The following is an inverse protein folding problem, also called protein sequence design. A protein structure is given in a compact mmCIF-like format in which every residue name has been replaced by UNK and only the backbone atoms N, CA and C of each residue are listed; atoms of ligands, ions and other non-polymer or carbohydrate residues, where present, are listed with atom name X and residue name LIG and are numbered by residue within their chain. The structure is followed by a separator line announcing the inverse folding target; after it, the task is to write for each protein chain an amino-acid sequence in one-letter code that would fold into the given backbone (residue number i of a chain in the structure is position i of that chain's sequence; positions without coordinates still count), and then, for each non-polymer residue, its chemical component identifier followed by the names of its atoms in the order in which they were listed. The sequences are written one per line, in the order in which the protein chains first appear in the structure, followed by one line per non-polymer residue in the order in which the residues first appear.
data_IF_988167918545
#
_entry.id   IF_988167918545
#
_cell.length_a   1.000
_cell.length_b   1.000
_cell.length_c   1.000
_cell.angle_alpha   90.00
_cell.angle_beta   90.00
_cell.angle_gamma   90.00
#
_symmetry.space_group_name_H-M   'P 1'
#
loop_
_entity.id
_entity.type
_entity.pdbx_description
1 polymer ?
#
# COMPACT_ATOMS: atom_id res chain seq x y z
N UNK A 1 4.83 26.96 9.82
CA UNK A 1 4.78 26.75 8.53
C UNK A 1 6.11 26.94 8.74
N UNK A 2 6.46 25.67 8.02
CA UNK A 2 8.00 25.50 7.71
C UNK A 2 7.81 25.06 6.48
N UNK A 3 8.94 25.64 5.62
CA UNK A 3 8.75 25.88 3.83
C UNK A 3 8.67 24.23 3.55
N UNK A 4 8.61 23.50 2.78
CA UNK A 4 8.62 22.15 1.73
C UNK A 4 9.79 22.38 0.93
N UNK A 5 10.65 21.92 1.05
CA UNK A 5 12.12 22.04 0.19
C UNK A 5 11.64 22.35 -1.04
N UNK A 6 11.97 23.04 -1.75
CA UNK A 6 11.74 23.02 -3.34
C UNK A 6 12.79 21.97 -4.19
N UNK A 7 12.42 21.03 -4.69
CA UNK A 7 12.64 19.82 -5.43
C UNK A 7 14.42 20.13 -6.13
N UNK A 8 15.22 19.97 -5.84
CA UNK A 8 16.59 19.81 -6.34
C UNK A 8 16.56 19.05 -7.93
N UNK A 9 16.13 19.58 -8.64
CA UNK A 9 16.23 18.80 -10.06
C UNK A 9 17.87 18.60 -10.99
N UNK A 10 18.57 19.16 -9.90
CA UNK A 10 20.04 19.56 -10.35
C UNK A 10 20.68 17.72 -11.18
N UNK A 11 20.04 17.10 -10.33
CA UNK A 11 20.37 15.53 -10.28
C UNK A 11 19.91 14.99 -11.75
N UNK A 12 18.97 15.55 -12.27
CA UNK A 12 18.20 15.22 -13.19
C UNK A 12 18.71 15.81 -14.92
N UNK A 13 19.63 16.72 -14.51
CA UNK A 13 20.83 17.05 -15.58
C UNK A 13 22.03 16.02 -15.56
N UNK A 14 21.92 15.57 -14.80
CA UNK A 14 23.01 14.35 -14.66
C UNK A 14 22.83 12.96 -15.36
N UNK A 15 21.82 12.51 -14.99
CA UNK A 15 20.73 11.33 -15.89
C UNK A 15 20.62 11.85 -17.48
N UNK A 16 20.12 13.01 -18.16
CA UNK A 16 19.84 13.14 -19.01
C UNK A 16 21.94 13.46 -20.00
N UNK A 17 22.87 13.19 -19.57
CA UNK A 17 24.17 13.39 -20.08
C UNK A 17 24.40 11.88 -20.00
N UNK A 18 24.53 10.90 -19.51
CA UNK A 18 24.50 9.69 -19.10
C UNK A 18 24.25 8.88 -19.83
N UNK A 19 22.75 8.94 -20.62
CA UNK A 19 21.93 8.42 -21.60
C UNK A 19 21.58 8.39 -23.01
N UNK A 20 22.77 9.23 -22.88
CA UNK A 20 22.91 10.47 -24.55
C UNK A 20 24.15 9.66 -25.06
N UNK A 21 24.76 8.62 -25.34
CA UNK A 21 26.09 8.26 -25.63
C UNK A 21 25.94 7.23 -26.66
N UNK A 22 26.26 7.25 -28.02
CA UNK A 22 25.40 6.24 -28.54
C UNK A 22 25.48 4.70 -29.02
N UNK A 23 24.79 4.07 -29.04
CA UNK A 23 24.58 2.45 -29.48
C UNK A 23 25.30 2.61 -30.98
N UNK A 24 26.61 2.20 -30.35
CA UNK A 24 27.82 1.85 -31.90
C UNK A 24 29.03 1.05 -31.21
N UNK A 25 28.96 -0.45 -31.26
CA UNK A 25 29.85 -1.33 -30.99
C UNK A 25 30.39 -1.65 -29.95
N UNK A 26 29.85 -2.39 -28.71
CA UNK A 26 30.92 -2.57 -27.97
C UNK A 26 30.11 -4.02 -27.21
N UNK A 27 31.33 -5.03 -26.90
CA UNK A 27 30.67 -6.12 -26.31
C UNK A 27 29.84 -6.58 -25.15
N UNK A 28 30.43 -7.14 -24.14
CA UNK A 28 29.77 -7.37 -22.90
C UNK A 28 29.36 -6.58 -21.74
N UNK A 29 29.64 -5.62 -22.27
CA UNK A 29 29.69 -4.05 -21.77
C UNK A 29 28.27 -3.71 -21.23
N UNK A 30 27.33 -4.10 -22.24
CA UNK A 30 25.75 -3.23 -21.72
C UNK A 30 25.67 -4.42 -19.91
N UNK A 31 26.26 -5.38 -20.09
CA UNK A 31 25.92 -6.04 -18.86
C UNK A 31 26.62 -5.16 -17.54
N UNK A 32 27.87 -4.68 -18.23
CA UNK A 32 28.24 -3.90 -16.87
C UNK A 32 27.64 -2.62 -16.51
N UNK A 33 27.10 -2.35 -17.28
CA UNK A 33 26.20 -0.71 -17.49
C UNK A 33 24.98 -1.52 -16.72
N UNK A 34 24.22 -1.89 -17.13
CA UNK A 34 23.03 -2.67 -16.82
C UNK A 34 23.26 -3.30 -15.32
N UNK A 35 24.39 -3.91 -14.63
CA UNK A 35 24.30 -4.15 -13.48
C UNK A 35 24.83 -2.79 -12.69
N UNK A 36 25.23 -2.14 -13.41
CA UNK A 36 26.04 -0.81 -12.64
C UNK A 36 24.72 0.71 -12.16
N UNK A 37 23.43 0.56 -13.44
CA UNK A 37 22.44 0.98 -13.50
C UNK A 37 21.53 0.27 -12.33
N UNK A 38 21.70 -1.19 -12.36
CA UNK A 38 20.81 -2.09 -11.61
C UNK A 38 21.28 -2.34 -9.79
N UNK A 39 22.87 -1.63 -9.99
CA UNK A 39 22.98 -2.06 -8.44
C UNK A 39 22.76 -0.15 -8.01
N UNK A 40 22.59 0.56 -8.31
CA UNK A 40 22.47 2.04 -8.07
C UNK A 40 20.68 2.23 -7.88
N UNK A 41 19.43 0.95 -8.26
CA UNK A 41 18.78 0.92 -8.38
C UNK A 41 18.05 0.45 -7.08
N UNK A 42 19.22 -0.89 -6.61
CA UNK A 42 18.97 -1.29 -5.37
C UNK A 42 19.57 -0.76 -3.99
N UNK A 43 20.74 -0.29 -4.04
CA UNK A 43 20.93 0.54 -3.29
C UNK A 43 20.66 0.93 -1.75
N UNK A 44 19.29 1.42 -2.14
CA UNK A 44 18.39 2.05 -1.65
C UNK A 44 17.57 0.68 -0.38
N UNK A 45 17.65 -0.16 -1.23
CA UNK A 45 16.93 -1.73 -0.44
C UNK A 45 17.93 -2.13 0.54
N UNK A 46 19.45 -1.91 0.30
CA UNK A 46 19.97 -2.23 1.14
C UNK A 46 20.48 -1.41 2.56
N UNK A 47 20.07 -0.64 2.60
CA UNK A 47 19.84 0.29 3.99
C UNK A 47 19.28 -0.06 4.86
N UNK A 48 17.83 -0.94 4.25
CA UNK A 48 16.63 -0.84 4.89
C UNK A 48 16.35 -2.30 5.30
N UNK A 49 17.09 -2.81 4.68
CA UNK A 49 16.61 -4.39 5.33
C UNK A 49 17.81 -5.15 6.26
N UNK A 50 16.68 -5.27 7.06
CA UNK A 50 17.60 -6.15 8.50
C UNK A 50 17.93 -7.83 8.48
N UNK A 51 17.87 -8.22 6.47
CA UNK A 51 18.02 -9.65 6.66
C UNK A 51 18.71 -9.75 5.37
N UNK A 52 19.93 -10.41 4.81
CA UNK A 52 20.42 -10.32 3.67
C UNK A 52 20.01 -11.48 2.73
N UNK A 53 19.04 -12.16 3.25
CA UNK A 53 17.55 -13.16 2.65
C UNK A 53 16.83 -12.47 1.83
N UNK A 54 16.60 -11.16 2.37
CA UNK A 54 15.44 -10.07 2.05
C UNK A 54 16.12 -9.78 0.64
N UNK A 55 17.13 -9.12 1.26
CA UNK A 55 17.77 -8.40 -0.03
C UNK A 55 18.33 -9.33 -1.17
N UNK A 56 18.55 -10.05 -1.07
CA UNK A 56 18.73 -11.70 -1.88
C UNK A 56 17.80 -11.79 -2.78
N UNK A 57 16.41 -12.03 -2.21
CA UNK A 57 15.25 -12.17 -2.93
C UNK A 57 14.60 -10.95 -3.65
N UNK A 58 15.07 -9.60 -3.22
CA UNK A 58 14.59 -8.31 -3.82
C UNK A 58 15.58 -8.59 -5.64
N UNK A 59 16.79 -8.62 -5.13
CA UNK A 59 17.83 -8.65 -6.32
C UNK A 59 17.31 -10.01 -7.36
N UNK A 60 16.97 -11.18 -7.10
CA UNK A 60 16.18 -11.98 -8.22
C UNK A 60 15.31 -11.52 -8.61
N UNK A 61 14.66 -11.36 -7.50
CA UNK A 61 12.86 -10.63 -8.33
C UNK A 61 13.67 -9.44 -9.37
N UNK A 62 14.12 -8.65 -9.21
CA UNK A 62 14.85 -7.09 -10.17
C UNK A 62 15.36 -8.27 -11.30
N UNK A 63 16.15 -9.36 -11.66
CA UNK A 63 16.66 -9.73 -12.54
C UNK A 63 15.69 -10.63 -13.82
N UNK A 64 14.51 -10.62 -13.21
CA UNK A 64 13.52 -11.45 -13.98
C UNK A 64 13.30 -10.57 -15.26
N UNK A 65 11.97 -10.37 -16.34
CA UNK A 65 11.69 -10.11 -17.08
C UNK A 65 11.25 -9.45 -16.34
N UNK A 66 9.62 -9.87 -15.80
CA UNK A 66 9.05 -8.92 -14.84
C UNK A 66 9.23 -8.35 -13.54
N UNK A 67 10.28 -8.44 -13.23
CA UNK A 67 10.33 -7.17 -12.12
C UNK A 67 11.25 -6.52 -12.22
N UNK A 68 12.12 -6.90 -13.66
CA UNK A 68 13.02 -5.24 -14.04
C UNK A 68 11.76 -4.63 -15.32
N UNK A 69 10.60 -5.05 -15.31
CA UNK A 69 9.73 -4.25 -16.35
C UNK A 69 8.68 -3.50 -14.81
N UNK A 70 8.38 -3.94 -13.94
CA UNK A 70 8.32 -3.40 -12.76
C UNK A 70 8.75 -2.26 -11.96
N UNK A 71 9.95 -2.59 -12.47
CA UNK A 71 11.13 -1.54 -12.03
C UNK A 71 10.79 0.06 -12.67
N UNK A 72 11.19 -0.29 -13.75
CA UNK A 72 10.87 0.60 -14.80
C UNK A 72 9.40 1.86 -15.22
N UNK A 73 8.66 0.58 -14.52
CA UNK A 73 7.01 0.89 -14.99
C UNK A 73 6.91 1.62 -13.74
N UNK A 74 7.75 1.65 -12.42
CA UNK A 74 7.21 2.03 -11.13
C UNK A 74 8.18 4.02 -11.41
N UNK A 75 9.31 3.61 -12.13
CA UNK A 75 9.57 5.21 -11.88
C UNK A 75 9.22 6.21 -12.71
N UNK A 76 8.14 5.42 -14.02
CA UNK A 76 8.03 6.00 -15.43
C UNK A 76 6.64 6.73 -14.72
N UNK A 77 6.15 5.56 -14.00
CA UNK A 77 4.53 6.34 -13.74
C UNK A 77 4.04 7.19 -12.54
N UNK A 78 5.91 7.36 -11.63
CA UNK A 78 6.09 8.66 -10.87
C UNK A 78 5.87 9.71 -11.97
N UNK A 79 6.47 10.00 -13.00
CA UNK A 79 6.47 11.24 -13.68
C UNK A 79 5.63 11.52 -14.11
N UNK A 80 4.30 10.10 -14.36
CA UNK A 80 2.50 10.09 -14.85
C UNK A 80 1.85 11.32 -13.93
N UNK A 81 2.09 10.64 -13.05
CA UNK A 81 1.53 11.00 -11.44
C UNK A 81 2.06 12.83 -11.41
N UNK A 82 3.44 13.13 -11.14
CA UNK A 82 4.00 14.04 -11.05
C UNK A 82 3.67 15.32 -12.50
N UNK A 83 3.42 14.72 -13.23
CA UNK A 83 2.63 15.49 -14.70
C UNK A 83 1.22 15.70 -14.67
N UNK A 84 0.50 14.51 -14.47
CA UNK A 84 -1.02 14.64 -13.86
C UNK A 84 -1.68 15.89 -13.20
N UNK A 85 -0.69 15.46 -11.72
CA UNK A 85 -0.97 17.29 -10.59
C UNK A 85 -0.05 18.18 -10.75
N UNK A 86 1.11 18.24 -11.38
CA UNK A 86 1.64 19.87 -12.65
C UNK A 86 2.56 19.56 -11.16
N UNK A 87 3.14 19.06 -10.30
CA UNK A 87 4.14 18.81 -9.22
C UNK A 87 3.45 19.02 -7.56
N UNK A 88 2.34 18.90 -7.95
CA UNK A 88 1.40 19.05 -6.32
C UNK A 88 0.49 18.16 -6.11
N UNK A 89 1.66 16.76 -5.78
CA UNK A 89 1.11 15.16 -5.58
C UNK A 89 0.11 15.42 -4.54
N UNK A 90 -1.26 14.43 -4.43
CA UNK A 90 -2.26 14.31 -3.59
C UNK A 90 -1.66 14.65 -2.09
N UNK A 91 -1.86 15.32 -0.63
CA UNK A 91 -1.79 15.40 0.66
C UNK A 91 -3.01 15.84 1.62
N UNK A 92 -2.88 15.69 3.00
CA UNK A 92 -4.53 15.38 3.24
C UNK A 92 -5.39 16.62 3.50
N UNK A 93 -4.26 17.89 3.23
CA UNK A 93 -5.26 19.15 2.79
C UNK A 93 -5.73 19.03 1.54
N UNK A 94 -5.07 18.37 0.31
CA UNK A 94 -5.64 18.76 -1.05
C UNK A 94 -6.33 17.59 -1.40
N UNK A 95 -6.94 17.28 -0.86
CA UNK A 95 -8.06 15.48 -1.32
C UNK A 95 -9.24 15.87 -0.20
N UNK A 96 -10.19 15.95 -0.81
CA UNK A 96 -11.57 15.76 -0.42
C UNK A 96 -12.37 14.93 -0.55
N UNK A 97 -11.72 13.44 0.31
CA UNK A 97 -11.97 12.32 0.36
C UNK A 97 -13.83 12.00 0.08
N UNK A 98 -14.37 11.76 -0.54
CA UNK A 98 -15.74 11.42 -1.36
C UNK A 98 -16.58 10.35 -0.92
N UNK A 99 -15.97 9.38 -0.71
CA UNK A 99 -16.35 7.60 0.09
C UNK A 99 -15.55 7.61 1.19
N UNK A 100 -17.06 7.17 2.19
CA UNK A 100 -16.73 6.93 3.31
C UNK A 100 -16.57 5.52 3.53
N UNK A 101 -15.15 5.08 4.15
CA UNK A 101 -14.75 4.27 3.93
C UNK A 101 -14.80 3.65 5.26
N UNK A 102 -14.92 1.82 5.84
CA UNK A 102 -14.33 1.78 6.64
C UNK A 102 -13.50 0.82 7.23
N UNK A 103 -12.36 0.33 8.11
CA UNK A 103 -11.70 -0.82 8.08
C UNK A 103 -11.65 -1.60 7.33
N UNK A 104 -11.14 -2.30 6.09
CA UNK A 104 -11.35 -3.26 5.56
C UNK A 104 -11.24 -4.89 5.87
N UNK A 105 -11.54 -5.00 7.15
CA UNK A 105 -11.39 -6.01 8.24
C UNK A 105 -12.43 -5.83 9.48
N UNK A 106 -13.30 -6.98 9.88
CA UNK A 106 -14.31 -6.89 10.53
C UNK A 106 -13.57 -6.92 12.33
N UNK A 107 -12.83 -7.76 12.54
CA UNK A 107 -11.99 -7.61 13.36
C UNK A 107 -11.08 -6.61 13.97
N UNK A 108 -10.52 -6.46 15.53
CA UNK A 108 -9.00 -5.98 15.79
C UNK A 108 -8.23 -5.99 15.06
N UNK A 109 -7.52 -4.96 13.96
CA UNK A 109 -6.30 -5.19 13.30
C UNK A 109 -5.56 -4.04 13.71
N UNK A 110 -4.05 -4.29 13.81
CA UNK A 110 -3.05 -3.54 14.13
C UNK A 110 -2.29 -2.84 12.92
N UNK A 111 -2.22 -1.44 12.96
CA UNK A 111 -1.75 -0.98 11.89
C UNK A 111 -0.09 -1.04 12.13
N UNK A 112 0.63 -1.86 11.55
CA UNK A 112 1.86 -2.51 11.02
C UNK A 112 2.62 -1.28 10.63
N UNK A 113 2.45 -0.47 9.41
CA UNK A 113 2.59 0.47 8.57
C UNK A 113 2.01 1.28 8.34
N UNK A 114 1.94 2.45 8.28
CA UNK A 114 0.89 3.38 7.74
C UNK A 114 0.94 4.77 8.55
N UNK A 115 0.21 5.52 7.89
CA UNK A 115 -0.14 7.12 8.10
C UNK A 115 0.21 8.32 7.40
N UNK A 116 -0.16 9.66 7.58
CA UNK A 116 -0.52 10.48 6.54
C UNK A 116 0.29 11.59 7.24
N UNK A 117 1.71 11.42 7.38
CA UNK A 117 2.17 12.17 7.92
C UNK A 117 4.20 11.64 7.49
N UNK A 118 4.75 12.68 7.46
CA UNK A 118 6.03 12.19 6.78
C UNK A 118 7.18 11.31 7.41
N UNK A 119 6.55 10.97 9.08
CA UNK A 119 7.54 9.95 9.79
C UNK A 119 6.87 8.87 9.89
N UNK A 120 5.37 8.69 9.33
CA UNK A 120 4.19 7.55 9.62
C UNK A 120 4.14 6.78 8.47
N UNK A 121 4.06 7.86 7.56
CA UNK A 121 3.57 7.32 6.17
C UNK A 121 4.21 5.98 5.28
N UNK A 122 3.99 4.94 4.68
CA UNK A 122 4.31 3.47 4.09
C UNK A 122 5.26 3.97 3.46
N UNK A 123 5.96 5.47 2.46
CA UNK A 123 6.48 4.77 1.77
C UNK A 123 6.74 6.36 0.94
N UNK A 124 6.98 7.38 2.15
CA UNK A 124 7.32 8.80 1.33
C UNK A 124 7.36 9.13 -0.16
N UNK A 125 8.56 8.20 -0.22
CA UNK A 125 9.17 8.66 -1.84
C UNK A 125 8.75 7.83 -3.12
N UNK A 126 7.44 7.47 -2.83
CA UNK A 126 6.37 6.04 -3.52
C UNK A 126 5.38 7.51 -3.91
N UNK A 127 5.27 7.89 -5.10
CA UNK A 127 3.41 8.51 -4.75
C UNK A 127 2.40 7.54 -5.19
N UNK A 128 2.84 6.23 -5.77
CA UNK A 128 1.63 5.22 -5.98
C UNK A 128 1.41 4.82 -4.55
N UNK A 129 2.26 4.54 -3.41
CA UNK A 129 2.20 3.65 -2.46
C UNK A 129 2.02 4.30 -1.15
N UNK A 130 2.29 5.83 -1.14
CA UNK A 130 2.78 6.83 0.05
C UNK A 130 1.42 6.53 1.16
N UNK A 131 0.31 6.48 1.05
CA UNK A 131 -0.30 6.68 2.02
C UNK A 131 -1.23 5.25 2.34
N UNK A 132 -0.14 4.22 1.21
CA UNK A 132 -1.19 2.80 2.17
C UNK A 132 -0.61 2.47 3.24
N UNK A 133 -1.50 1.69 3.84
CA UNK A 133 -1.62 0.75 5.20
C UNK A 133 -1.13 -0.45 5.08
N UNK A 134 -0.13 -1.01 5.78
CA UNK A 134 -0.44 -2.42 6.27
C UNK A 134 -1.22 -2.90 6.98
N UNK A 135 -2.07 -3.44 7.52
CA UNK A 135 -2.93 -4.39 8.15
C UNK A 135 -2.20 -5.32 8.68
N UNK A 136 -1.90 -5.94 10.20
CA UNK A 136 -2.06 -7.24 10.82
C UNK A 136 -2.87 -7.27 11.85
N UNK A 137 -2.34 -8.52 12.12
CA UNK A 137 -3.03 -8.86 13.48
C UNK A 137 -1.46 -9.11 14.69
N UNK A 138 -2.12 -8.63 16.11
CA UNK A 138 -0.68 -8.49 16.90
C UNK A 138 -2.00 -9.63 18.39
N UNK A 139 -0.47 -10.10 18.91
CA UNK A 139 -1.09 -10.51 20.27
C UNK A 139 -0.73 -9.25 21.19
N UNK A 140 -1.16 -9.46 22.63
CA UNK A 140 -0.94 -8.45 23.62
C UNK A 140 0.52 -8.11 23.81
N UNK A 141 1.20 -8.79 23.48
CA UNK A 141 2.93 -8.22 23.34
C UNK A 141 3.68 -7.99 21.86
N UNK A 142 2.63 -7.74 21.28
CA UNK A 142 3.04 -6.88 19.89
C UNK A 142 3.55 -8.09 18.92
N UNK A 143 3.41 -9.49 19.03
CA UNK A 143 3.87 -10.37 17.60
C UNK A 143 2.69 -10.85 16.80
N UNK A 144 2.71 -10.75 15.77
CA UNK A 144 2.33 -11.32 14.64
C UNK A 144 2.12 -12.17 14.42
N UNK A 145 3.12 -13.14 15.19
CA UNK A 145 2.75 -15.25 15.34
C UNK A 145 3.14 -15.75 16.41
N UNK A 146 2.48 -17.05 15.80
CA UNK A 146 2.56 -17.98 17.04
C UNK A 146 4.29 -18.93 16.91
N UNK A 147 3.90 -19.56 17.57
CA UNK A 147 5.13 -20.64 17.52
C UNK A 147 6.56 -19.95 17.43
N UNK A 148 7.17 -20.11 16.40
CA UNK A 148 8.42 -19.96 15.73
C UNK A 148 8.10 -18.89 14.62
N UNK A 149 7.13 -18.48 14.02
CA UNK A 149 6.91 -17.66 13.02
C UNK A 149 7.38 -18.45 11.64
N UNK A 150 7.41 -19.59 11.02
CA UNK A 150 8.14 -19.95 10.09
C UNK A 150 7.21 -20.26 8.96
N UNK A 151 6.16 -20.69 9.68
CA UNK A 151 5.22 -20.95 8.78
C UNK A 151 4.08 -20.30 8.22
N UNK A 152 3.20 -20.23 7.22
CA UNK A 152 1.78 -18.96 7.14
C UNK A 152 1.21 -19.36 8.74
N UNK A 153 0.45 -20.63 8.80
CA UNK A 153 -0.41 -20.74 9.72
C UNK A 153 -0.01 -20.43 11.16
N UNK A 154 1.39 -20.01 11.17
CA UNK A 154 1.44 -19.37 12.36
C UNK A 154 1.47 -18.00 12.53
N UNK A 155 1.08 -17.18 11.71
CA UNK A 155 0.63 -15.61 11.06
C UNK A 155 -0.90 -15.46 11.92
N UNK A 156 -1.20 -14.85 13.16
CA UNK A 156 -2.53 -14.19 12.75
C UNK A 156 -3.25 -13.50 12.08
N UNK A 157 -2.70 -12.76 11.01
CA UNK A 157 -3.38 -12.19 9.86
C UNK A 157 -3.87 -13.14 8.96
N UNK A 158 -2.93 -14.29 8.98
CA UNK A 158 -3.30 -15.19 7.77
C UNK A 158 -4.75 -16.30 7.99
N UNK A 159 -5.04 -16.03 6.52
CA UNK A 159 -6.55 -16.67 6.17
C UNK A 159 -8.00 -15.54 6.92
N UNK A 160 -7.15 -14.84 7.65
CA UNK A 160 -8.27 -13.83 7.97
C UNK A 160 -9.33 -12.98 7.27
N UNK A 161 -10.39 -13.01 7.25
CA UNK A 161 -11.30 -12.31 6.29
C UNK A 161 -11.18 -10.79 5.76
N UNK A 162 -10.97 -10.46 4.64
CA UNK A 162 -10.49 -9.17 4.42
C UNK A 162 -12.39 -8.36 3.42
N UNK A 163 -12.52 -7.55 3.78
CA UNK A 163 -14.11 -6.98 3.45
C UNK A 163 -13.67 -5.69 2.84
N UNK A 164 -14.58 -5.36 1.97
CA UNK A 164 -14.68 -3.92 0.86
C UNK A 164 -15.35 -2.69 1.79
N UNK A 165 -13.71 -2.04 1.68
CA UNK A 165 -14.33 -0.75 2.66
C UNK A 165 -15.45 0.33 2.55
N UNK A 166 -16.11 0.08 1.57
CA UNK A 166 -17.23 0.73 0.86
C UNK A 166 -17.52 0.21 -0.15
N UNK A 167 -19.12 0.60 -0.51
CA UNK A 167 -19.46 -0.11 -2.06
C UNK A 167 -19.04 0.76 -3.15
N UNK A 168 -19.14 -0.22 -3.95
CA UNK A 168 -18.67 0.38 -5.49
C UNK A 168 -18.88 -0.93 -6.51
N UNK A 169 -18.08 -0.84 -7.74
CA UNK A 169 -17.90 -1.61 -8.52
C UNK A 169 -16.50 -2.65 -8.88
N UNK A 170 -16.08 -4.02 -8.78
CA UNK A 170 -14.94 -4.45 -8.41
C UNK A 170 -14.54 -4.14 -10.14
N UNK A 171 -13.25 -3.61 -10.30
CA UNK A 171 -12.48 -3.27 -11.46
C UNK A 171 -11.43 -4.24 -12.29
N UNK A 172 -10.72 -4.40 -11.08
CA UNK A 172 -9.39 -5.51 -11.27
C UNK A 172 -9.84 -6.66 -10.18
N UNK A 173 -8.98 -8.02 -10.38
CA UNK A 173 -9.00 -8.76 -9.82
C UNK A 173 -7.36 -9.50 -10.37
N UNK A 174 -6.75 -10.42 -9.22
CA UNK A 174 -5.71 -11.47 -9.36
C UNK A 174 -6.09 -12.45 -8.01
N UNK A 175 -6.20 -13.42 -9.08
CA UNK A 175 -5.74 -14.33 -8.08
C UNK A 175 -4.98 -15.80 -8.95
N UNK A 176 -4.51 -17.06 -7.81
CA UNK A 176 -3.34 -17.69 -8.19
C UNK A 176 -2.22 -16.98 -8.20
N UNK A 177 -1.73 -16.13 -7.48
CA UNK A 177 -0.40 -15.99 -7.01
C UNK A 177 -0.31 -16.80 -5.80
N UNK A 178 0.94 -17.45 -5.63
CA UNK A 178 1.21 -18.40 -4.67
C UNK A 178 1.33 -17.74 -3.20
N UNK A 179 0.81 -18.10 -2.14
CA UNK A 179 1.57 -17.52 -0.84
C UNK A 179 3.50 -17.64 -0.39
N UNK A 180 3.81 -16.89 -0.09
CA UNK A 180 5.14 -16.95 0.13
C UNK A 180 5.14 -18.26 0.99
N UNK A 181 5.91 -19.59 1.24
CA UNK A 181 5.27 -20.22 2.45
C UNK A 181 6.01 -20.32 3.74
N UNK A 182 7.32 -19.41 3.56
CA UNK A 182 7.94 -19.50 4.42
C UNK A 182 8.72 -18.16 4.87
N UNK A 183 7.47 -17.14 5.44
CA UNK A 183 8.18 -15.84 5.25
C UNK A 183 9.01 -15.55 6.63
N UNK A 184 8.92 -16.31 7.75
CA UNK A 184 9.51 -15.84 8.95
C UNK A 184 11.14 -16.44 8.85
N UNK A 185 11.26 -16.94 7.51
CA UNK A 185 12.61 -17.18 6.97
C UNK A 185 13.53 -15.92 6.39
N UNK A 186 12.96 -14.71 6.09
CA UNK A 186 13.20 -13.82 5.55
C UNK A 186 13.50 -13.54 3.99
N UNK A 187 13.37 -14.86 3.59
CA UNK A 187 13.06 -14.54 1.93
C UNK A 187 11.14 -14.02 1.43
N UNK A 188 11.57 -13.71 0.44
CA UNK A 188 10.04 -13.12 -0.11
C UNK A 188 10.26 -13.86 -1.80
N UNK A 189 9.06 -14.18 -1.90
CA UNK A 189 8.50 -14.78 -3.28
C UNK A 189 9.23 -13.62 -4.87
N UNK A 190 10.45 -13.96 -5.10
CA UNK A 190 11.06 -13.82 -5.84
C UNK A 190 10.33 -13.79 -7.19
N UNK A 191 9.99 -15.14 -7.09
CA UNK A 191 9.40 -15.33 -8.32
C UNK A 191 7.71 -15.16 -8.85
N UNK A 192 7.57 -14.46 -8.01
CA UNK A 192 5.84 -13.67 -8.19
C UNK A 192 5.96 -12.73 -9.30
N UNK A 193 5.31 -12.70 -10.16
CA UNK A 193 5.31 -11.47 -11.39
C UNK A 193 4.27 -10.75 -11.48
N UNK A 194 3.51 -10.10 -10.34
CA UNK A 194 2.58 -9.09 -9.53
C UNK A 194 3.22 -9.06 -8.25
N UNK A 195 3.70 -7.75 -8.03
CA UNK A 195 4.34 -7.35 -6.85
C UNK A 195 3.25 -7.21 -5.56
N UNK A 196 1.80 -6.82 -6.24
CA UNK A 196 1.07 -6.80 -5.33
C UNK A 196 0.28 -8.37 -4.47
N UNK A 197 0.67 -9.33 -5.32
CA UNK A 197 0.00 -10.24 -4.87
C UNK A 197 -1.41 -10.76 -5.60
N UNK A 198 -2.18 -11.45 -5.68
CA UNK A 198 -3.44 -11.41 -5.43
C UNK A 198 -4.44 -10.28 -4.84
N UNK A 199 -5.09 -10.06 -5.31
CA UNK A 199 -5.88 -8.83 -5.11
C UNK A 199 -7.17 -8.24 -5.92
N UNK A 200 -7.65 -6.87 -5.22
CA UNK A 200 -9.34 -6.84 -5.41
C UNK A 200 -9.29 -5.05 -5.77
N UNK A 201 -9.44 -4.17 -6.93
CA UNK A 201 -9.60 -3.29 -6.99
C UNK A 201 -11.22 -2.63 -7.10
N UNK A 202 -11.33 -1.48 -6.25
CA UNK A 202 -12.70 -1.76 -6.42
C UNK A 202 -12.95 -0.29 -6.08
N UNK A 203 -13.91 0.22 -7.50
CA UNK A 203 -14.25 1.63 -7.71
C UNK A 203 -15.59 2.11 -6.88
N UNK A 204 -15.13 3.41 -6.31
CA UNK A 204 -16.03 4.08 -5.44
C UNK A 204 -16.33 5.47 -6.05
N UNK A 205 -16.70 5.29 -7.31
CA UNK A 205 -17.01 6.59 -8.39
C UNK A 205 -15.87 7.69 -8.19
N UNK A 206 -14.68 6.21 -8.79
CA UNK A 206 -13.32 7.64 -8.77
C UNK A 206 -12.58 7.84 -8.15
N UNK A 207 -12.57 7.13 -6.24
CA UNK A 207 -11.58 7.08 -5.63
C UNK A 207 -11.27 5.31 -5.77
N UNK A 208 -10.46 4.13 -6.12
CA UNK A 208 -10.08 3.45 -5.99
C UNK A 208 -9.46 2.89 -4.82
N UNK A 209 -9.82 1.76 -4.02
CA UNK A 209 -9.55 1.12 -2.92
C UNK A 209 -9.01 -0.68 -3.80
N UNK A 210 -7.32 -0.40 -3.48
CA UNK A 210 -6.78 -1.70 -3.39
C UNK A 210 -6.66 -2.64 -2.37
N UNK A 211 -6.79 -3.62 -2.27
CA UNK A 211 -6.52 -5.26 -1.33
C UNK A 211 -5.33 -5.96 -2.08
N UNK A 212 -4.43 -5.89 -1.65
CA UNK A 212 -3.58 -6.53 -1.81
C UNK A 212 -2.70 -8.07 -0.70
N UNK A 213 -2.41 -8.15 -1.20
CA UNK A 213 -1.38 -9.40 -0.60
C UNK A 213 -2.32 -11.14 -0.25
N UNK A 214 -3.48 -10.97 -0.67
CA UNK A 214 -4.76 -11.79 -0.95
C UNK A 214 -4.05 -13.29 -0.70
N UNK A 215 -5.27 -13.92 -0.09
CA UNK A 215 -4.48 -15.14 0.29
C UNK A 215 -4.34 -16.29 -1.23
N UNK A 216 -4.02 -17.03 -1.80
CA UNK A 216 -3.93 -18.03 -3.17
C UNK A 216 -5.33 -18.25 -2.65
N UNK A 217 -6.10 -19.00 -4.07
CA UNK A 217 -7.78 -18.94 -4.41
C UNK A 217 -8.79 -18.65 -3.42
N UNK A 218 -8.28 -17.39 -2.57
CA UNK A 218 -9.29 -17.26 -1.61
C UNK A 218 -10.16 -15.65 -2.46
N UNK A 219 -10.14 -15.25 -3.22
CA UNK A 219 -10.30 -13.73 -3.75
C UNK A 219 -12.35 -14.21 -4.38
N UNK A 220 -12.67 -13.74 -4.02
CA UNK A 220 -14.31 -14.33 -3.78
C UNK A 220 -14.97 -13.42 -5.11
N UNK A 221 -14.93 -12.34 -5.69
CA UNK A 221 -15.25 -12.00 -6.38
C UNK A 221 -14.67 -11.53 -8.25
N UNK A 222 -15.49 -11.15 -8.55
CA UNK A 222 -14.59 -10.59 -10.43
C UNK A 222 -14.75 -9.29 -10.64
N UNK A 223 -14.14 -9.02 -11.44
CA UNK A 223 -14.18 -7.46 -12.60
C UNK A 223 -15.84 -7.42 -13.17
N UNK A 224 -16.49 -6.60 -12.48
CA UNK A 224 -18.01 -5.96 -12.68
C UNK A 224 -18.56 -6.21 -11.65
N UNK A 225 -18.53 -7.12 -10.70
CA UNK A 225 -19.58 -7.24 -9.52
C UNK A 225 -19.60 -5.98 -8.81
N UNK A 226 -21.03 -5.82 -8.44
CA UNK A 226 -20.93 -5.00 -7.41
C UNK A 226 -20.58 -5.44 -5.80
N UNK A 227 -20.00 -4.47 -5.32
CA UNK A 227 -19.74 -4.75 -3.24
C UNK A 227 -20.37 -3.95 -2.90
N UNK A 228 -21.78 -4.76 -1.72
CA UNK A 228 -21.44 -3.40 -0.87
C UNK A 228 -20.42 -3.25 0.40
N UNK A 229 -20.77 -2.57 1.15
CA UNK A 229 -19.59 -2.32 2.41
C UNK A 229 -19.61 -3.16 3.34
N UNK A 230 -18.25 -3.91 3.50
CA UNK A 230 -18.23 -4.92 4.23
C UNK A 230 -18.92 -6.38 3.93
N UNK A 231 -18.80 -6.30 2.68
CA UNK A 231 -18.67 -7.62 1.84
C UNK A 231 -17.87 -8.17 1.48
N UNK A 232 -17.26 -10.03 2.15
CA UNK A 232 -16.32 -9.98 1.71
C UNK A 232 -15.78 -10.64 0.10
N UNK A 233 -14.46 -10.03 0.42
CA UNK A 233 -14.07 -10.10 -1.20
C UNK A 233 -12.67 -10.87 -1.31
N UNK A 234 -11.84 -11.20 -0.65
CA UNK A 234 -10.96 -12.18 -0.12
C UNK A 234 -10.45 -12.80 1.20
N UNK A 235 -9.18 -13.55 1.38
CA UNK A 235 -8.59 -13.57 2.66
C UNK A 235 -7.63 -12.85 2.72
N UNK A 236 -6.48 -12.39 3.59
CA UNK A 236 -5.57 -11.73 3.88
C UNK A 236 -4.56 -12.86 4.19
N UNK A 237 -3.27 -13.04 2.93
CA UNK A 237 -2.45 -13.47 2.55
C UNK A 237 -1.10 -13.49 2.78
N UNK A 238 0.13 -13.96 1.96
CA UNK A 238 1.19 -13.58 1.69
C UNK A 238 1.89 -13.62 0.33
N UNK A 239 0.59 -13.57 -0.37
CA UNK A 239 1.13 -13.76 -2.35
C UNK A 239 2.06 -12.39 -2.42
N UNK A 240 2.47 -12.29 -3.54
CA UNK A 240 3.11 -10.87 -4.10
C UNK A 240 4.55 -10.79 -3.79
N UNK A 241 4.97 -9.88 -2.99
CA UNK A 241 6.20 -9.00 -2.96
C UNK A 241 5.62 -9.04 -1.24
N UNK A 242 5.42 -9.88 -0.49
CA UNK A 242 5.21 -9.55 1.07
C UNK A 242 6.62 -10.31 1.55
N UNK A 243 6.62 -9.77 3.33
CA UNK A 243 7.56 -10.27 4.14
C UNK A 243 6.82 -11.16 4.95
N UNK A 244 5.57 -11.05 5.62
CA UNK A 244 4.92 -12.01 6.11
C UNK A 244 3.28 -11.66 5.73
N UNK A 245 2.20 -12.70 6.49
CA UNK A 245 1.43 -12.19 6.01
C UNK A 245 0.30 -10.91 7.10
N UNK A 246 -0.20 -9.89 5.92
CA UNK A 246 -0.63 -8.57 6.46
C UNK A 246 -1.72 -8.65 5.51
N UNK A 247 -2.51 -7.24 5.79
CA UNK A 247 -3.54 -6.86 4.32
C UNK A 247 -2.90 -5.48 3.92
N UNK A 248 -2.30 -5.22 2.80
CA UNK A 248 -1.87 -3.91 2.28
C UNK A 248 -3.26 -3.15 1.55
N UNK A 249 -3.18 -2.56 2.20
CA UNK A 249 -4.67 -1.57 1.44
C UNK A 249 -4.09 -0.08 1.28
N UNK A 250 -5.04 0.53 -0.12
CA UNK A 250 -3.96 1.58 -0.73
C UNK A 250 -5.54 2.47 -1.18
N UNK A 251 -6.14 3.86 -0.92
CA UNK A 251 -6.62 4.25 -1.34
C UNK A 251 -5.99 4.79 -2.86
N UNK A 252 -6.81 5.16 -3.90
CA UNK A 252 -5.72 5.67 -5.43
C UNK A 252 -6.85 6.05 -6.20
N UNK A 253 -6.69 7.07 -7.17
CA UNK A 253 -7.29 8.15 -7.72
C UNK A 253 -7.64 7.65 -9.56
N UNK A 254 -6.47 6.44 -9.54
CA UNK A 254 -6.92 5.72 -10.77
C UNK A 254 -6.83 4.42 -10.10
N UNK A 255 -7.24 3.24 -11.32
CA UNK A 255 -6.97 1.68 -11.19
C UNK A 255 -5.64 1.31 -11.45
N UNK A 256 -4.77 2.16 -11.90
CA UNK A 256 -3.50 2.04 -12.30
C UNK A 256 -2.66 1.60 -11.51
N UNK A 257 -2.39 0.35 -11.77
CA UNK A 257 -1.07 -0.23 -11.16
C UNK A 257 0.10 0.67 -10.46
N UNK A 258 0.47 1.23 -11.58
CA UNK A 258 1.82 2.24 -11.76
C UNK A 258 1.71 3.48 -11.40
N UNK A 259 1.10 4.06 -12.07
CA UNK A 259 0.62 5.54 -12.49
C UNK A 259 -0.54 6.28 -11.62
N UNK A 260 -1.17 5.15 -10.49
CA UNK A 260 -2.11 5.81 -9.88
C UNK A 260 -1.10 6.29 -8.54
N UNK A 261 -1.86 7.86 -8.45
CA UNK A 261 -1.67 8.45 -6.88
C UNK A 261 -2.09 8.16 -6.48
N UNK A 262 -1.40 7.68 -4.81
CA UNK A 262 -2.06 7.02 -3.22
C UNK A 262 -2.32 8.51 -2.78
N UNK A 263 -4.02 8.19 -2.38
CA UNK A 263 -4.74 9.27 -1.97
C UNK A 263 -4.68 9.16 -0.26
N UNK A 264 -4.95 10.27 0.30
CA UNK A 264 -4.76 9.85 2.35
C UNK A 264 -6.17 9.04 2.57
N UNK A 265 -6.73 8.09 2.47
CA UNK A 265 -7.44 7.57 3.55
C UNK A 265 -8.13 8.10 4.81
N UNK A 266 -9.06 8.59 4.64
CA UNK A 266 -9.65 8.89 6.28
C UNK A 266 -10.57 7.50 6.23
N UNK A 267 -10.77 7.18 7.31
CA UNK A 267 -11.66 5.66 7.72
C UNK A 267 -12.68 6.19 8.52
N UNK A 268 -13.67 5.74 8.57
CA UNK A 268 -15.16 6.53 9.70
C UNK A 268 -15.28 5.21 10.43
N UNK A 269 -16.17 5.44 11.58
CA UNK A 269 -16.39 4.15 12.35
C UNK A 269 -15.44 3.68 13.08
N UNK A 270 -14.20 4.51 13.61
CA UNK A 270 -12.95 3.60 13.63
C UNK A 270 -12.79 3.64 15.92
N UNK A 271 -12.64 2.30 16.59
CA UNK A 271 -12.39 2.36 17.58
C UNK A 271 -10.75 2.30 18.07
N UNK A 272 -10.24 2.95 18.16
CA UNK A 272 -8.91 3.18 18.37
C UNK A 272 -8.32 2.62 20.30
N UNK A 273 -7.92 1.33 20.38
CA UNK A 273 -7.58 0.73 21.40
C UNK A 273 -5.83 0.87 21.83
N UNK A 274 -5.95 0.87 22.99
CA UNK A 274 -4.78 0.93 23.76
C UNK A 274 -4.54 0.63 25.32
N UNK A 275 -4.54 -0.69 25.26
CA UNK A 275 -4.70 -1.77 26.52
C UNK A 275 -5.75 -1.23 26.85
N UNK A 276 -6.35 -0.85 28.29
CA UNK A 276 -7.68 -0.89 28.74
C UNK A 276 -8.40 0.21 28.18
N UNK A 277 -7.88 1.16 27.53
CA UNK A 277 -8.69 2.80 26.82
C UNK A 277 -9.28 2.26 25.97
N UNK A 278 -10.49 2.89 25.12
CA UNK A 278 -10.69 2.98 23.70
C UNK A 278 -11.19 4.82 23.59
N UNK A 279 -10.49 4.94 22.55
CA UNK A 279 -11.13 6.24 21.54
C UNK A 279 -11.82 6.13 20.15
N UNK A 280 -13.05 6.07 20.39
CA UNK A 280 -14.09 6.18 19.12
C UNK A 280 -14.19 7.40 18.44
N UNK A 281 -13.74 7.67 17.21
CA UNK A 281 -13.86 8.20 16.32
C UNK A 281 -14.59 7.89 14.88
N UNK A 282 -15.65 9.33 14.57
CA UNK A 282 -16.36 9.00 13.26
C UNK A 282 -15.68 9.30 11.97
N UNK A 283 -14.23 9.41 12.32
CA UNK A 283 -13.02 9.72 11.34
C UNK A 283 -11.94 9.91 11.59
N UNK A 284 -11.19 9.32 11.35
CA UNK A 284 -9.42 9.05 11.86
C UNK A 284 -8.50 8.75 10.62
N UNK A 285 -7.54 9.62 10.54
CA UNK A 285 -6.46 9.04 10.18
C UNK A 285 -5.22 8.36 10.53
N UNK A 286 -5.41 6.89 10.38
CA UNK A 286 -5.08 6.14 11.38
C UNK A 286 -3.17 5.88 11.42
N UNK A 287 -2.88 5.46 12.07
CA UNK A 287 -0.99 5.78 11.85
C UNK A 287 -0.91 4.50 13.20
N UNK A 288 0.65 4.16 13.09
CA UNK A 288 1.35 2.95 12.86
C UNK A 288 1.06 2.99 14.40
N UNK A 289 1.29 1.34 14.69
CA UNK A 289 0.93 0.33 16.84
C UNK A 289 -0.28 1.01 16.88
N UNK A 290 -1.09 1.58 16.16
CA UNK A 290 -2.55 1.79 16.54
C UNK A 290 -3.12 0.44 16.41
N UNK A 291 -4.11 -0.01 17.44
CA UNK A 291 -4.91 -1.48 17.16
C UNK A 291 -6.35 -0.67 16.85
N UNK A 292 -7.22 -1.20 15.76
CA UNK A 292 -8.06 -0.47 15.25
C UNK A 292 -9.44 -1.76 15.38
N UNK A 293 -10.54 -1.13 15.75
CA UNK A 293 -11.26 -1.79 15.32
C UNK A 293 -12.56 -0.85 14.42
N UNK A 294 -13.44 -1.58 13.62
CA UNK A 294 -14.73 -0.95 13.25
C UNK A 294 -15.67 -0.91 14.31
N UNK A 295 -16.51 0.13 14.36
CA UNK A 295 -17.65 0.23 15.12
C UNK A 295 -18.88 1.20 14.49
N UNK A 296 -20.21 0.86 14.58
CA UNK A 296 -21.07 1.07 13.48
C UNK A 296 -22.07 2.11 15.04
N UNK A 297 -21.96 3.43 14.26
CA UNK A 297 -22.62 4.00 15.59
C UNK A 297 -24.45 3.88 14.98
N UNK A 298 -24.95 3.00 15.68
CA UNK A 298 -26.46 2.71 14.95
C UNK A 298 -27.63 4.01 14.86
N UNK A 299 -27.30 4.58 16.09
CA UNK A 299 -27.84 6.02 16.01
C UNK A 299 -27.43 7.01 15.36
N UNK A 300 -26.63 6.80 14.61
CA UNK A 300 -26.33 8.34 13.43
C UNK A 300 -26.16 8.21 11.96
N UNK A 301 -26.75 7.03 11.57
CA UNK A 301 -26.97 6.89 10.20
C UNK A 301 -25.84 6.50 9.04
N UNK A 302 -25.21 6.38 8.39
CA UNK A 302 -24.45 6.18 7.17
C UNK A 302 -23.59 7.04 7.16
N UNK A 303 -22.13 7.10 7.76
CA UNK A 303 -21.19 7.94 8.12
C UNK A 303 -21.12 9.02 6.95
N UNK A 304 -21.55 10.21 6.77
CA UNK A 304 -21.39 11.29 5.46
C UNK A 304 -19.75 11.28 5.27
N UNK A 305 -19.48 11.64 3.40
CA UNK A 305 -18.22 11.95 3.34
C UNK A 305 -17.40 12.44 4.34
N UNK A 306 -15.79 12.73 4.42
CA UNK A 306 -15.19 13.12 5.36
C UNK A 306 -14.96 15.02 4.57
N UNK A 307 -14.83 14.69 3.72
CA UNK A 307 -14.92 16.35 3.42
C UNK A 307 -16.12 17.04 3.87
N UNK A 308 -17.54 17.16 4.26
CA UNK A 308 -18.54 17.30 4.60
C UNK A 308 -18.47 17.80 6.17
N UNK A 309 -17.66 16.73 6.96
CA UNK A 309 -17.55 16.63 8.02
C UNK A 309 -16.18 18.11 8.45
N UNK A 310 -15.13 17.69 7.70
CA UNK A 310 -14.44 19.13 7.56
C UNK A 310 -14.95 20.60 7.61
N UNK A 311 -15.74 20.31 6.39
CA UNK A 311 -16.18 21.99 5.94
C UNK A 311 -17.46 22.37 7.38
N UNK A 312 -17.71 21.86 8.15
CA UNK A 312 -18.16 22.18 9.38
C UNK A 312 -18.13 22.14 10.75
N UNK A 313 -16.59 22.01 10.25
CA UNK A 313 -15.42 21.85 11.48
C UNK A 313 -15.08 23.22 11.67
N UNK A 314 -14.23 23.69 10.02
CA UNK A 314 -14.02 25.03 9.56
C UNK A 314 -14.88 26.06 10.00
N UNK A 315 -16.36 25.56 9.80
CA UNK A 315 -17.32 26.84 10.14
C UNK A 315 -17.27 27.15 11.21
N UNK A 316 -16.98 26.51 12.10
CA UNK A 316 -17.39 26.86 13.37
C UNK A 316 -15.85 27.03 14.21
N UNK A 317 -14.91 26.95 13.89
CA UNK A 317 -13.34 27.31 14.37
C UNK A 317 -13.26 29.06 13.72
N UNK A 318 -14.21 29.13 12.50
CA UNK A 318 -14.12 30.72 11.96
C UNK A 318 -15.06 31.69 13.06
N UNK A 319 -15.84 30.88 13.51
CA UNK A 319 -16.72 32.45 14.63
C UNK A 319 -15.87 32.65 15.91
#
# INVERSE_FOLDING_TARGET
MPALGRFDLSWVGALGLLGLLPLVSVGPSWLVWFLLCFGFLTLPVLRSANSTRYVVSRLLYTLTPWGFASVVARFGGQFVVVARYRGRPPTPESVDQTVALRPPFDDQWTVARGGVTAGNTHSPGLLAQRYAYDFTYTDDRGRTYSADGIWLDDYYAFGEPVVAPAGGTVVATKDGLRDHPRPGTGWTDWRTWDGRGNHVVVDHGGEYSLLAHLQEGSVAVEPGDQVDVGQEVGRCGNSGNSTEPHLHYQLQDTPGRFTAASLPPAFSGVELVRGDESDRRRWAYLSRGEDVRYVVDEDEGPPEPHWTVRRAEMMQEGD
#
